data_IF_619797466526
#
_entry.id   IF_619797466526
#
_cell.length_a   1.000
_cell.length_b   1.000
_cell.length_c   1.000
_cell.angle_alpha   90.00
_cell.angle_beta   90.00
_cell.angle_gamma   90.00
#
_symmetry.space_group_name_H-M   'P 1'
#
loop_
_entity.id
_entity.type
_entity.pdbx_description
1 polymer ?
#
# COMPACT_ATOMS: atom_id res chain seq x y z
N UNK A 1 10.65 12.41 2.58
CA UNK A 1 9.28 12.49 2.08
C UNK A 1 8.52 10.97 1.74
N UNK A 2 7.80 10.71 1.91
CA UNK A 2 7.01 9.34 1.87
C UNK A 2 5.80 9.23 0.67
N UNK A 3 6.21 8.71 -0.49
CA UNK A 3 5.01 9.03 -1.42
C UNK A 3 4.50 7.43 -1.78
N UNK A 4 3.23 7.42 -1.51
CA UNK A 4 1.98 6.09 -1.88
C UNK A 4 1.85 6.20 -3.44
N UNK A 5 2.18 5.38 -3.91
CA UNK A 5 1.61 5.32 -5.61
C UNK A 5 1.12 4.30 -5.76
N UNK A 6 0.09 4.50 -6.81
CA UNK A 6 -0.85 3.56 -7.25
C UNK A 6 -1.25 3.90 -8.93
N UNK A 7 -1.48 2.61 -9.50
CA UNK A 7 -1.94 2.74 -10.92
C UNK A 7 -2.97 2.10 -11.20
N UNK A 8 -3.88 2.76 -11.20
CA UNK A 8 -5.49 2.68 -11.55
C UNK A 8 -5.76 1.95 -12.66
N UNK A 9 -6.70 1.00 -13.13
CA UNK A 9 -6.88 0.47 -14.40
C UNK A 9 -7.75 1.56 -15.37
N UNK A 10 -8.35 2.80 -14.76
CA UNK A 10 -8.83 4.06 -15.66
C UNK A 10 -8.47 5.51 -14.61
N UNK A 11 -8.90 6.13 -15.48
CA UNK A 11 -8.49 7.80 -14.50
C UNK A 11 -9.66 7.76 -13.67
N UNK A 12 -10.87 7.34 -13.87
CA UNK A 12 -12.46 7.99 -12.97
C UNK A 12 -11.83 6.98 -11.04
N UNK A 13 -11.15 5.77 -11.42
CA UNK A 13 -10.96 5.33 -9.73
C UNK A 13 -10.29 5.55 -9.24
N UNK A 14 -10.39 5.65 -7.59
CA UNK A 14 -9.48 6.34 -6.63
C UNK A 14 -8.88 4.52 -5.79
N UNK A 15 -7.81 4.77 -5.68
CA UNK A 15 -7.03 3.82 -4.86
C UNK A 15 -7.19 3.43 -3.34
N UNK A 16 -8.47 2.89 -3.04
CA UNK A 16 -8.75 2.51 -1.67
C UNK A 16 -7.74 3.02 -0.72
N UNK A 17 -6.62 1.89 -0.99
CA UNK A 17 -5.94 1.19 -0.21
C UNK A 17 -4.91 1.93 0.34
N UNK A 18 -4.44 3.11 -0.95
CA UNK A 18 -3.11 4.17 -0.42
C UNK A 18 -4.07 5.12 0.52
N UNK A 19 -5.33 5.06 0.24
CA UNK A 19 -5.61 6.23 0.95
C UNK A 19 -6.07 6.07 2.61
N UNK A 20 -6.83 4.77 2.86
CA UNK A 20 -6.88 4.08 3.79
C UNK A 20 -5.35 4.12 4.76
N UNK A 21 -4.17 3.24 4.62
CA UNK A 21 -2.68 3.70 4.80
C UNK A 21 -2.60 5.55 4.82
N UNK A 22 -3.00 6.35 4.28
CA UNK A 22 -2.55 7.71 4.63
C UNK A 22 -3.04 8.19 5.45
N UNK A 23 -4.55 8.13 5.78
CA UNK A 23 -5.42 8.15 6.87
C UNK A 23 -4.84 7.87 7.88
N UNK A 24 -4.98 6.45 8.07
CA UNK A 24 -4.53 5.66 9.07
C UNK A 24 -3.10 6.53 9.97
N UNK A 25 -2.00 6.73 9.27
CA UNK A 25 -0.89 7.20 9.49
C UNK A 25 -1.29 8.86 10.26
N UNK A 26 -2.08 9.57 9.07
CA UNK A 26 -2.19 10.80 9.38
C UNK A 26 -3.14 11.12 10.53
N UNK A 27 -3.79 10.34 11.47
CA UNK A 27 -4.74 10.09 12.47
C UNK A 27 -3.61 10.16 13.79
N UNK A 28 -2.42 9.57 12.90
CA UNK A 28 -1.51 9.15 14.61
C UNK A 28 0.02 10.13 14.50
N UNK A 29 -0.39 11.36 13.67
CA UNK A 29 0.41 12.26 13.35
C UNK A 29 1.57 12.41 12.16
N UNK A 30 1.41 11.37 11.24
CA UNK A 30 2.33 11.00 10.15
C UNK A 30 2.20 11.10 9.03
N UNK A 31 3.18 12.16 8.09
CA UNK A 31 2.38 12.50 6.99
C UNK A 31 3.24 11.75 6.27
N UNK A 32 1.98 11.47 4.86
CA UNK A 32 2.30 10.70 3.17
C UNK A 32 1.66 11.37 2.26
N UNK A 33 2.23 11.40 1.25
CA UNK A 33 1.53 11.73 -0.27
C UNK A 33 1.11 10.82 -0.91
N UNK A 34 0.36 10.74 -1.44
CA UNK A 34 -0.21 9.93 -2.95
C UNK A 34 -0.25 10.61 -3.96
N UNK A 35 0.53 9.35 -4.89
CA UNK A 35 0.56 9.80 -6.38
C UNK A 35 -0.35 8.84 -7.29
N UNK A 36 -1.62 9.43 -7.51
CA UNK A 36 -2.37 8.33 -8.24
C UNK A 36 -2.24 8.24 -9.54
N UNK A 37 -1.83 7.44 -10.41
CA UNK A 37 -1.76 7.25 -11.97
C UNK A 37 -2.89 6.49 -12.62
N UNK A 38 -2.67 5.68 -14.19
CA UNK A 38 -3.62 4.68 -14.54
C UNK A 38 -2.22 3.80 -15.40
N UNK A 39 -2.87 2.52 -15.75
CA UNK A 39 -2.17 1.81 -16.75
C UNK A 39 -2.16 2.15 -17.89
N UNK A 40 -2.87 3.18 -18.23
CA UNK A 40 -2.96 3.36 -19.86
C UNK A 40 -1.77 4.79 -20.14
N UNK A 41 -1.03 4.90 -19.07
CA UNK A 41 0.37 6.38 -19.05
C UNK A 41 0.92 5.34 -19.81
N UNK A 42 2.28 6.16 -20.39
CA UNK A 42 3.49 5.53 -20.55
C UNK A 42 4.60 5.69 -19.38
N UNK A 43 5.33 4.68 -19.14
CA UNK A 43 5.99 4.29 -18.39
C UNK A 43 6.85 5.71 -18.08
N UNK A 44 7.62 6.11 -19.06
CA UNK A 44 8.55 7.21 -18.86
C UNK A 44 7.72 8.45 -18.55
N UNK A 45 7.02 8.60 -18.75
CA UNK A 45 6.11 10.13 -18.37
C UNK A 45 6.10 9.55 -17.02
N UNK A 46 5.49 8.43 -16.21
CA UNK A 46 5.41 8.24 -14.95
C UNK A 46 6.81 8.45 -14.18
N UNK A 47 7.41 7.56 -14.76
CA UNK A 47 8.87 7.82 -14.20
C UNK A 47 9.49 9.23 -13.91
N UNK A 48 9.28 10.05 -14.99
CA UNK A 48 9.25 11.91 -14.91
C UNK A 48 8.33 12.23 -13.80
N UNK A 49 7.35 11.84 -13.53
CA UNK A 49 6.45 12.34 -12.97
C UNK A 49 6.84 12.30 -11.42
N UNK A 50 6.96 11.14 -11.07
CA UNK A 50 7.75 10.62 -9.85
C UNK A 50 9.22 11.18 -9.41
N UNK A 51 10.36 11.43 -9.87
CA UNK A 51 11.06 11.85 -10.15
C UNK A 51 10.78 13.50 -9.63
N UNK A 52 10.18 13.99 -10.44
CA UNK A 52 9.80 15.54 -10.22
C UNK A 52 9.11 16.10 -8.04
N UNK A 53 9.00 14.97 -7.79
CA UNK A 53 7.84 15.01 -6.46
C UNK A 53 9.16 14.32 -5.45
N UNK A 54 10.47 13.42 -5.90
CA UNK A 54 11.53 13.40 -5.07
C UNK A 54 11.20 12.90 -3.79
N UNK A 55 10.49 11.88 -3.98
CA UNK A 55 10.61 11.03 -2.94
C UNK A 55 11.43 10.23 -2.21
N UNK A 56 12.13 9.89 -0.75
CA UNK A 56 12.59 9.88 -0.36
C UNK A 56 12.29 8.01 -0.02
N UNK A 57 11.00 7.70 0.07
CA UNK A 57 10.61 6.77 -0.20
C UNK A 57 9.23 6.60 -1.07
N UNK A 58 9.34 5.23 -1.87
CA UNK A 58 8.28 5.06 -2.88
C UNK A 58 7.45 3.73 -2.76
N UNK A 59 6.38 3.70 -2.31
CA UNK A 59 5.45 2.97 -1.66
C UNK A 59 4.84 2.30 -3.42
N UNK A 60 4.68 1.07 -3.89
CA UNK A 60 3.87 0.99 -5.03
C UNK A 60 2.88 -0.29 -4.72
N UNK A 61 1.69 0.03 -4.82
CA UNK A 61 0.28 -0.75 -4.55
C UNK A 61 -0.21 -1.25 -5.75
N UNK A 62 -0.02 -2.84 -5.56
CA UNK A 62 0.75 -4.04 -5.84
C UNK A 62 -0.69 -4.58 -6.24
N UNK A 63 -1.43 -4.68 -7.34
CA UNK A 63 -2.93 -5.94 -8.30
C UNK A 63 -2.53 -6.27 -9.31
N UNK A 64 -3.54 -7.23 -9.52
CA UNK A 64 -3.34 -8.23 -10.45
C UNK A 64 -3.18 -7.30 -11.88
N UNK A 65 -3.93 -6.21 -11.96
CA UNK A 65 -4.03 -5.14 -13.10
C UNK A 65 -2.65 -4.49 -13.21
N UNK A 66 -2.24 -4.15 -12.63
CA UNK A 66 -0.97 -3.64 -12.51
C UNK A 66 0.51 -3.89 -12.16
N UNK A 67 0.72 -5.26 -11.41
CA UNK A 67 2.13 -5.93 -11.07
C UNK A 67 3.25 -5.70 -12.25
N UNK A 68 2.87 -6.15 -12.78
CA UNK A 68 3.76 -6.13 -14.53
C UNK A 68 4.61 -4.88 -14.72
N UNK A 69 3.32 -3.53 -15.03
CA UNK A 69 3.99 -2.13 -15.10
C UNK A 69 4.54 -1.61 -13.75
N UNK A 70 4.04 -2.13 -12.41
CA UNK A 70 4.79 -1.82 -10.79
C UNK A 70 6.07 -2.54 -10.97
N UNK A 71 6.69 -3.30 -11.16
CA UNK A 71 7.58 -4.25 -10.98
C UNK A 71 8.35 -3.02 -12.24
N UNK A 72 8.15 -3.38 -13.30
CA UNK A 72 8.85 -2.61 -14.38
C UNK A 72 9.30 -0.90 -14.04
N UNK A 73 8.30 0.17 -13.52
CA UNK A 73 8.26 1.21 -12.72
C UNK A 73 9.22 0.89 -11.67
N UNK A 74 9.93 0.20 -10.60
CA UNK A 74 10.63 -0.51 -9.79
C UNK A 74 12.20 -0.16 -10.23
N UNK A 75 12.23 -0.64 -11.37
CA UNK A 75 13.70 -1.71 -12.04
C UNK A 75 13.52 -0.26 -12.75
N UNK A 76 13.17 -0.16 -13.58
CA UNK A 76 13.64 1.85 -14.55
C UNK A 76 13.55 3.13 -13.17
N UNK A 77 13.07 3.03 -12.07
CA UNK A 77 12.78 4.15 -11.17
C UNK A 77 14.76 3.75 -10.52
N UNK A 78 14.83 2.76 -9.68
CA UNK A 78 15.96 2.59 -9.34
C UNK A 78 17.50 3.40 -9.87
N UNK A 79 16.79 2.51 -11.42
CA UNK A 79 18.42 3.28 -11.92
C UNK A 79 18.52 4.77 -12.54
N UNK A 80 17.33 5.44 -12.43
CA UNK A 80 17.32 6.81 -11.99
C UNK A 80 17.65 7.66 -11.00
N UNK A 81 17.07 6.78 -9.74
CA UNK A 81 16.90 7.29 -8.59
C UNK A 81 17.36 6.31 -8.00
N UNK A 82 19.08 5.94 -7.36
CA UNK A 82 19.53 4.85 -6.84
C UNK A 82 19.01 5.07 -5.03
N UNK A 83 18.89 5.76 -4.42
CA UNK A 83 19.15 6.37 -3.16
C UNK A 83 17.60 6.36 -2.61
N UNK A 84 16.46 6.13 -3.62
CA UNK A 84 15.51 6.06 -3.23
C UNK A 84 14.86 4.97 -2.74
N UNK A 85 14.51 4.41 -1.33
CA UNK A 85 13.96 3.24 -0.81
C UNK A 85 12.25 3.21 -1.82
N UNK A 86 12.14 1.88 -2.55
CA UNK A 86 11.66 1.51 -3.08
C UNK A 86 10.43 0.12 -2.16
N UNK A 87 9.41 0.17 -1.83
CA UNK A 87 9.01 -0.61 -1.34
C UNK A 87 7.46 -0.90 -1.94
N UNK A 88 7.26 -2.31 -1.78
CA UNK A 88 6.12 -3.04 -2.21
C UNK A 88 4.60 -2.91 -1.10
N UNK A 89 3.50 -2.84 -1.88
CA UNK A 89 2.47 -3.74 -0.57
C UNK A 89 1.16 -4.22 -1.69
N UNK A 90 0.14 -4.71 -0.93
CA UNK A 90 -0.96 -4.88 -1.74
C UNK A 90 -1.13 -6.71 -2.24
N UNK A 91 -2.22 -7.22 -2.26
CA UNK A 91 -2.76 -8.77 -2.44
C UNK A 91 -1.23 -9.57 -3.60
N UNK A 92 -1.25 -8.85 -4.73
CA UNK A 92 -0.19 -9.56 -5.59
C UNK A 92 1.05 -9.77 -4.94
N UNK A 93 1.69 -9.17 -3.85
CA UNK A 93 3.07 -9.14 -3.33
C UNK A 93 2.79 -9.48 -2.50
N UNK A 94 1.91 -10.15 -1.37
CA UNK A 94 1.92 -10.48 -0.60
C UNK A 94 1.85 -11.59 -0.20
N UNK A 95 1.81 -12.64 -0.81
CA UNK A 95 2.28 -13.97 -0.84
C UNK A 95 3.69 -14.49 -1.79
N UNK A 96 4.40 -15.26 -1.01
CA UNK A 96 5.47 -15.59 -1.52
C UNK A 96 6.44 -13.86 -1.52
N UNK A 97 5.96 -13.26 -0.51
CA UNK A 97 7.02 -12.00 -0.80
C UNK A 97 8.37 -12.19 -0.54
N UNK A 98 9.02 -13.10 0.27
CA UNK A 98 10.74 -13.78 -0.21
C UNK A 98 11.18 -13.44 -1.58
N UNK A 99 10.21 -14.71 -2.19
CA UNK A 99 10.80 -15.25 -3.33
C UNK A 99 10.50 -13.63 -4.57
N UNK A 100 9.70 -13.37 -4.32
CA UNK A 100 9.63 -12.22 -4.86
C UNK A 100 10.36 -11.24 -4.79
N UNK A 101 11.24 -10.79 -3.34
CA UNK A 101 12.17 -9.70 -3.30
C UNK A 101 13.32 -10.30 -3.78
N UNK A 102 13.63 -11.37 -4.00
CA UNK A 102 14.88 -12.09 -4.40
C UNK A 102 14.49 -11.88 -5.87
N UNK A 103 13.69 -12.28 -6.45
CA UNK A 103 13.31 -12.02 -8.23
C UNK A 103 13.73 -10.34 -8.83
N UNK A 104 13.33 -9.76 -7.59
CA UNK A 104 13.05 -7.84 -7.91
C UNK A 104 13.91 -7.00 -7.15
N UNK A 105 15.20 -7.26 -7.15
CA UNK A 105 16.66 -6.30 -6.95
C UNK A 105 16.21 -5.25 -6.89
N UNK A 106 15.43 -4.39 -6.99
CA UNK A 106 14.92 -3.02 -7.27
C UNK A 106 14.10 -2.81 -5.97
N UNK A 107 13.31 -3.46 -5.21
CA UNK A 107 12.47 -3.65 -3.89
C UNK A 107 13.62 -3.30 -2.48
N UNK A 108 13.59 -3.07 -1.96
CA UNK A 108 14.12 -2.55 -0.90
C UNK A 108 13.53 -3.25 0.10
N UNK A 109 12.12 -3.81 0.07
CA UNK A 109 11.06 -4.56 1.13
C UNK A 109 9.30 -4.41 0.22
N UNK A 110 8.95 -5.35 1.43
CA UNK A 110 7.68 -5.56 0.51
C UNK A 110 6.56 -5.91 2.06
N UNK A 111 5.39 -5.08 1.84
CA UNK A 111 4.95 -4.78 2.94
C UNK A 111 3.69 -6.14 2.63
N UNK A 112 3.24 -7.49 3.60
CA UNK A 112 2.23 -8.58 3.25
C UNK A 112 1.18 -8.67 4.47
N UNK A 113 0.17 -8.84 4.01
CA UNK A 113 -1.60 -8.83 4.42
C UNK A 113 -1.58 -7.37 4.63
N UNK A 114 -2.42 -7.06 5.76
CA UNK A 114 -3.21 -5.58 6.13
C UNK A 114 -2.09 -4.89 6.00
N UNK A 115 -2.26 -3.35 5.54
CA UNK A 115 -1.00 -2.33 5.33
C UNK A 115 -0.64 -1.20 6.26
N UNK A 116 -2.15 -0.70 7.12
CA UNK A 116 -2.60 0.55 8.04
C UNK A 116 -1.23 0.11 9.49
N UNK A 117 -1.86 -0.88 9.98
CA UNK A 117 -0.41 -0.74 11.06
C UNK A 117 1.14 -1.01 10.64
N UNK A 118 1.45 -1.70 9.56
CA UNK A 118 2.45 -1.81 8.70
C UNK A 118 3.31 -0.50 8.47
N UNK A 119 2.40 0.03 7.59
CA UNK A 119 2.72 1.47 7.28
C UNK A 119 3.02 2.57 8.25
N UNK A 120 1.98 2.87 9.16
CA UNK A 120 2.51 3.37 10.14
C UNK A 120 3.75 3.43 10.72
N UNK A 121 4.09 1.84 11.15
CA UNK A 121 4.94 1.72 12.10
C UNK A 121 6.39 1.72 11.25
N UNK A 122 6.19 1.41 9.70
CA UNK A 122 7.07 2.20 8.99
C UNK A 122 7.70 3.95 9.10
N UNK A 123 6.94 4.17 9.27
CA UNK A 123 7.17 5.94 9.21
C UNK A 123 7.55 5.88 10.45
N UNK A 124 7.12 5.44 11.79
CA UNK A 124 7.90 5.57 13.14
C UNK A 124 9.62 4.90 12.93
N UNK A 125 9.74 4.09 12.02
CA UNK A 125 11.21 3.56 11.69
C UNK A 125 11.61 4.72 10.93
N UNK A 126 11.12 5.73 9.90
CA UNK A 126 11.30 6.44 8.93
C UNK A 126 11.68 8.02 10.13
N UNK A 127 11.48 8.00 11.40
CA UNK A 127 11.31 8.94 12.05
C UNK A 127 12.42 8.64 13.20
N UNK A 128 13.06 7.66 12.79
CA UNK A 128 14.21 6.94 14.06
C UNK A 128 13.31 6.74 15.41
N UNK A 129 12.36 6.12 15.72
CA UNK A 129 11.36 5.68 16.37
C UNK A 129 11.04 4.30 17.53
N UNK A 130 11.85 4.10 15.95
CA UNK A 130 11.68 2.00 16.08
C UNK A 130 12.71 1.67 15.06
N UNK A 131 13.37 0.21 15.63
CA UNK A 131 14.02 0.12 14.37
C UNK A 131 13.15 -0.54 13.70
N UNK A 132 14.04 -0.71 11.94
CA UNK A 132 13.26 -1.40 10.85
C UNK A 132 12.58 -3.27 11.54
N UNK A 133 13.72 -3.62 12.44
CA UNK A 133 13.18 -4.84 12.64
C UNK A 133 11.66 -5.05 13.82
N UNK A 134 11.28 -3.97 14.04
CA UNK A 134 9.77 -4.20 15.03
C UNK A 134 8.91 -3.40 14.08
N UNK A 135 8.53 -3.20 12.45
CA UNK A 135 7.74 -2.80 11.46
C UNK A 135 7.21 -4.58 10.64
N UNK A 136 5.98 -4.73 11.58
CA UNK A 136 5.44 -5.74 11.52
C UNK A 136 5.30 -6.17 9.75
N UNK A 137 5.07 -7.28 9.61
CA UNK A 137 4.30 -7.32 7.85
C UNK A 137 5.13 -6.77 6.81
N UNK A 138 6.46 -6.77 7.42
CA UNK A 138 7.66 -6.51 6.38
C UNK A 138 8.65 -7.60 5.79
N UNK A 139 8.52 -7.71 4.83
CA UNK A 139 9.97 -8.72 3.88
C UNK A 139 10.99 -7.60 3.77
N UNK A 140 12.24 -7.21 4.03
CA UNK A 140 12.88 -6.46 3.85
C UNK A 140 14.53 -6.86 3.68
N UNK A 141 15.59 -6.46 3.13
CA UNK A 141 16.49 -6.38 2.70
C UNK A 141 17.69 -6.01 3.50
N UNK A 142 18.23 -7.07 4.30
CA UNK A 142 19.75 -6.48 5.23
C UNK A 142 20.78 -6.81 4.99
N UNK A 143 21.40 -6.15 3.95
CA UNK A 143 22.90 -6.56 3.23
C UNK A 143 22.23 -7.68 1.97
N UNK A 144 22.67 -8.73 1.92
CA UNK A 144 22.48 -9.94 1.32
C UNK A 144 21.66 -10.67 1.65
N UNK A 145 21.15 -10.69 3.11
CA UNK A 145 19.90 -11.37 3.62
C UNK A 145 18.45 -10.49 3.41
N UNK A 146 17.78 -11.61 3.41
CA UNK A 146 16.23 -11.40 3.41
C UNK A 146 15.49 -11.67 4.83
N UNK A 147 14.97 -10.63 5.51
CA UNK A 147 14.65 -10.73 6.92
C UNK A 147 12.99 -10.37 6.80
N UNK A 148 12.38 -11.44 7.17
CA UNK A 148 10.72 -11.51 7.55
C UNK A 148 10.13 -11.18 8.70
N UNK A 149 9.76 -10.04 9.24
CA UNK A 149 9.09 -9.13 10.45
C UNK A 149 7.57 -10.14 10.69
N UNK A 150 7.78 -10.44 11.99
CA UNK A 150 6.04 -11.17 12.16
C UNK A 150 4.90 -10.30 11.92
N UNK A 151 3.95 -11.21 11.26
CA UNK A 151 2.63 -10.58 10.99
C UNK A 151 2.01 -9.11 12.06
N UNK A 152 1.57 -8.41 11.99
CA UNK A 152 0.82 -7.29 12.58
C UNK A 152 -0.81 -7.80 13.29
N UNK A 153 -1.03 -8.78 12.21
CA UNK A 153 -2.35 -9.62 12.89
C UNK A 153 -3.62 -8.84 12.01
N UNK A 154 -4.88 -9.21 12.07
CA UNK A 154 -5.54 -8.15 11.44
C UNK A 154 -6.08 -7.14 12.31
N UNK A 155 -6.79 -5.89 11.55
CA UNK A 155 -6.99 -4.98 12.46
C UNK A 155 -8.59 -5.17 12.47
N UNK A 156 -9.15 -4.32 13.64
CA UNK A 156 -10.51 -4.01 14.07
C UNK A 156 -10.88 -2.69 12.93
N UNK A 157 -12.49 -3.75 12.47
CA UNK A 157 -12.98 -2.67 11.11
C UNK A 157 -13.18 -1.32 11.94
N UNK A 158 -13.35 -1.08 12.73
CA UNK A 158 -13.99 0.31 14.10
C UNK A 158 -12.22 1.36 13.49
N UNK A 159 -11.22 0.42 13.86
CA UNK A 159 -10.28 1.28 13.78
C UNK A 159 -9.65 1.58 12.09
N UNK A 160 -10.26 1.40 11.21
CA UNK A 160 -9.73 1.82 10.05
C UNK A 160 -10.58 3.11 9.85
N UNK A 161 -9.82 4.21 9.39
CA UNK A 161 -10.24 5.24 8.98
C UNK A 161 -11.36 5.51 7.78
N UNK A 162 -12.05 6.64 7.84
CA UNK A 162 -12.62 6.76 6.30
C UNK A 162 -11.47 7.07 5.54
N UNK A 163 -11.44 6.63 4.25
CA UNK A 163 -10.39 6.81 3.71
C UNK A 163 -10.39 7.67 2.58
N UNK A 164 -11.12 8.95 2.69
CA UNK A 164 -11.28 10.42 2.36
C UNK A 164 -11.57 11.85 3.14
N UNK A 165 -10.23 12.19 2.88
CA UNK A 165 -10.30 13.52 3.84
C UNK A 165 -11.15 14.86 3.01
N UNK A 166 -10.58 14.84 1.41
CA UNK A 166 -11.09 16.04 0.91
C UNK A 166 -11.82 15.54 -0.56
N UNK A 167 -13.52 15.44 -0.28
CA UNK A 167 -14.11 14.68 -1.41
C UNK A 167 -13.84 15.94 -2.59
N UNK A 168 -13.93 17.23 -2.14
CA UNK A 168 -14.03 17.92 -3.25
C UNK A 168 -13.06 17.79 -4.32
N UNK A 169 -11.59 17.32 -3.71
CA UNK A 169 -11.12 17.19 -5.07
C UNK A 169 -11.23 15.60 -6.29
N UNK A 170 -11.98 15.11 -5.44
CA UNK A 170 -12.46 13.51 -5.92
C UNK A 170 -14.04 13.88 -6.56
N UNK A 171 -14.15 15.28 -7.07
CA UNK A 171 -15.58 15.01 -8.05
C UNK A 171 -15.24 14.29 -9.65
N UNK A 172 -16.36 13.85 -9.70
CA UNK A 172 -16.07 12.58 -11.34
C UNK A 172 -15.40 11.50 -11.00
N UNK A 173 -14.88 11.12 -9.78
CA UNK A 173 -14.34 9.93 -9.09
C UNK A 173 -15.07 8.95 -8.94
N UNK A 174 -14.91 7.28 -8.57
CA UNK A 174 -15.53 6.31 -8.32
C UNK A 174 -14.90 6.49 -6.70
N UNK A 175 -15.57 6.58 -6.17
CA UNK A 175 -15.10 6.08 -4.74
C UNK A 175 -15.14 4.56 -4.10
N UNK A 176 -14.50 4.22 -3.33
CA UNK A 176 -14.60 2.95 -2.69
C UNK A 176 -14.61 2.81 -1.20
N UNK A 177 -15.84 2.29 -0.65
CA UNK A 177 -15.94 2.10 1.12
C UNK A 177 -15.97 0.77 1.45
N UNK A 178 -15.13 0.51 2.32
CA UNK A 178 -14.88 -0.74 2.73
C UNK A 178 -15.72 -1.25 4.02
N UNK A 179 -16.92 -2.23 4.25
CA UNK A 179 -17.63 -2.34 4.62
C UNK A 179 -17.20 -3.55 5.88
N UNK A 180 -16.59 -4.40 5.14
CA UNK A 180 -16.25 -5.64 5.51
C UNK A 180 -15.10 -6.07 5.10
N UNK A 181 -13.78 -7.01 5.88
CA UNK A 181 -12.96 -7.26 5.49
C UNK A 181 -12.92 -8.75 5.83
N UNK A 182 -12.38 -10.18 4.85
CA UNK A 182 -12.73 -11.16 4.99
C UNK A 182 -13.35 -11.65 4.11
N UNK A 183 -13.38 -13.00 4.40
CA UNK A 183 -14.43 -13.89 3.42
C UNK A 183 -14.87 -15.71 4.50
N UNK A 184 -16.16 -15.55 4.15
CA UNK A 184 -16.79 -16.90 5.11
C UNK A 184 -16.22 -18.25 4.06
N UNK A 185 -16.19 -17.88 3.05
CA UNK A 185 -15.87 -18.91 2.14
C UNK A 185 -14.53 -19.45 2.16
N UNK A 186 -13.86 -20.70 1.86
CA UNK A 186 -12.77 -21.02 1.76
C UNK A 186 -11.82 -21.95 0.43
N UNK A 187 -12.71 -20.93 -0.27
CA UNK A 187 -12.52 -21.38 -2.07
C UNK A 187 -10.88 -21.49 -2.19
N UNK A 188 -10.59 -23.19 -2.40
CA UNK A 188 -8.79 -23.34 -2.65
C UNK A 188 -8.14 -22.31 -3.67
N UNK A 189 -9.29 -21.64 -4.74
CA UNK A 189 -8.79 -20.81 -6.02
C UNK A 189 -8.55 -19.50 -5.53
N UNK A 190 -9.11 -19.00 -4.37
CA UNK A 190 -9.54 -17.90 -3.84
C UNK A 190 -8.40 -16.87 -2.95
N UNK A 191 -7.80 -15.66 -2.97
CA UNK A 191 -7.27 -14.79 -2.02
C UNK A 191 -7.88 -14.41 -0.89
N UNK A 192 -9.24 -14.35 -1.09
CA UNK A 192 -9.68 -13.69 -0.10
C UNK A 192 -10.29 -15.22 1.37
N UNK A 193 -9.87 -16.48 0.66
CA UNK A 193 -9.70 -17.53 0.99
C UNK A 193 -8.94 -17.25 2.87
N UNK A 194 -7.51 -16.67 2.85
CA UNK A 194 -6.57 -16.57 3.23
C UNK A 194 -6.60 -15.44 4.27
N UNK A 195 -7.42 -14.63 3.95
CA UNK A 195 -7.92 -13.55 4.91
C UNK A 195 -8.50 -13.80 6.29
N UNK A 196 -8.55 -14.38 6.60
CA UNK A 196 -9.43 -14.89 8.13
C UNK A 196 -10.80 -14.70 8.09
N UNK A 197 -10.84 -14.10 9.02
CA UNK A 197 -12.72 -14.49 9.90
C UNK A 197 -13.44 -12.73 9.09
N UNK A 198 -14.75 -13.45 8.72
CA UNK A 198 -15.30 -12.00 8.34
C UNK A 198 -15.28 -11.10 9.47
N UNK A 199 -14.95 -9.90 9.08
CA UNK A 199 -15.26 -8.47 10.48
C UNK A 199 -15.77 -7.44 9.45
N UNK A 200 -16.87 -6.96 10.11
CA UNK A 200 -18.28 -6.07 9.55
C UNK A 200 -17.56 -4.55 10.58
N UNK A 201 -17.51 -3.37 9.75
CA UNK A 201 -17.79 -1.87 10.33
C UNK A 201 -18.96 -2.18 10.80
N UNK A 202 -18.87 -1.57 12.14
CA UNK A 202 -20.33 -1.44 12.75
C UNK A 202 -21.50 -0.53 11.72
N UNK A 203 -22.38 -0.61 11.59
CA UNK A 203 -23.41 -0.25 11.20
C UNK A 203 -23.48 1.03 11.16
N UNK A 204 -23.93 1.39 12.55
CA UNK A 204 -23.83 3.49 12.86
C UNK A 204 -22.55 3.69 12.61
N UNK A 205 -21.58 3.43 12.54
CA UNK A 205 -20.13 4.05 11.88
C UNK A 205 -20.13 3.72 10.08
N UNK A 206 -20.89 3.01 9.79
CA UNK A 206 -20.68 2.74 7.99
C UNK A 206 -21.49 3.96 7.88
N UNK A 207 -23.44 3.94 8.54
CA UNK A 207 -23.60 5.89 7.82
C UNK A 207 -23.20 6.56 8.45
N UNK A 208 -22.40 6.66 9.31
CA UNK A 208 -21.49 8.15 9.65
C UNK A 208 -20.69 8.23 8.23
N UNK A 209 -19.85 7.28 7.99
CA UNK A 209 -19.33 7.73 7.29
C UNK A 209 -19.54 7.85 5.85
N UNK A 210 -20.63 7.51 5.13
CA UNK A 210 -21.46 7.87 3.94
C UNK A 210 -22.07 8.89 3.53
N UNK A 211 -22.68 8.97 5.11
CA UNK A 211 -22.98 10.73 5.39
C UNK A 211 -22.62 11.90 4.85
N UNK A 212 -21.35 12.25 5.04
CA UNK A 212 -20.08 12.74 4.65
C UNK A 212 -19.97 13.54 3.43
#
# INVERSE_FOLDING_TARGET
KVLLTALNSKYIHTNLAVRSLQQFAAQRGYRSEIAEYTINQHLPDLIDALYRQRPDVLLLSCYIWNIGMMMELAEEYRQVCPEVTILAGGPEVSFHSEELLRQHPALDGIFYGEGEVPFWEYLQYQNGECPLSQVHSLVWRDGEQIVCNPTAGPLPMEQLPFAYSDLEQLQNRILYFESIRGCPFRCSYCLSSVAGRVRYLPLELAFQRLQR
#
